data_IF_862119022656
#
_entry.id   IF_862119022656
#
_cell.length_a   1.000
_cell.length_b   1.000
_cell.length_c   1.000
_cell.angle_alpha   90.00
_cell.angle_beta   90.00
_cell.angle_gamma   90.00
#
_symmetry.space_group_name_H-M   'P 1'
#
loop_
_entity.id
_entity.type
_entity.pdbx_description
1 polymer ?
#
# COMPACT_ATOMS: atom_id res chain seq x y z
N UNK A 1 4.09 28.66 -26.61
CA UNK A 1 3.33 27.71 -25.83
C UNK A 1 3.24 28.24 -24.25
N UNK A 2 2.00 28.55 -24.11
CA UNK A 2 1.96 28.92 -22.07
C UNK A 2 2.64 27.61 -21.32
N UNK A 3 3.26 28.48 -20.06
CA UNK A 3 3.82 27.48 -19.22
C UNK A 3 2.55 26.53 -18.89
N UNK A 4 1.45 26.35 -18.74
CA UNK A 4 0.15 25.19 -18.61
C UNK A 4 0.03 24.80 -19.36
N UNK A 5 -0.19 24.72 -20.54
CA UNK A 5 -0.03 23.93 -21.91
C UNK A 5 1.02 23.03 -21.58
N UNK A 6 2.52 23.83 -21.73
CA UNK A 6 3.98 22.75 -21.13
C UNK A 6 3.64 21.77 -20.80
N UNK A 7 2.82 22.15 -19.25
CA UNK A 7 3.09 21.40 -17.86
C UNK A 7 1.80 20.27 -18.32
N UNK A 8 0.80 20.00 -19.45
CA UNK A 8 -0.54 19.25 -19.59
C UNK A 8 0.47 18.31 -20.34
N UNK A 9 1.33 18.98 -21.14
CA UNK A 9 1.97 17.70 -22.71
C UNK A 9 3.03 17.04 -21.73
N UNK A 10 3.78 17.92 -20.68
CA UNK A 10 4.80 16.94 -19.94
C UNK A 10 4.05 15.82 -19.19
N UNK A 11 3.07 16.47 -18.48
CA UNK A 11 2.30 15.26 -17.56
C UNK A 11 1.39 14.46 -18.49
N UNK A 12 1.16 14.57 -19.69
CA UNK A 12 0.57 13.47 -20.70
C UNK A 12 1.22 12.65 -20.73
N UNK A 13 2.62 13.18 -21.20
CA UNK A 13 3.78 11.91 -21.36
C UNK A 13 4.53 11.17 -20.28
N UNK A 14 4.32 12.23 -19.05
CA UNK A 14 4.92 11.03 -17.61
C UNK A 14 3.71 10.20 -17.48
N UNK A 15 2.17 10.03 -17.40
CA UNK A 15 1.40 9.01 -17.48
C UNK A 15 1.83 7.51 -17.90
N UNK A 16 1.67 7.67 -19.29
CA UNK A 16 2.32 6.47 -19.76
C UNK A 16 3.81 5.83 -20.21
N UNK A 17 4.84 6.90 -19.61
CA UNK A 17 6.02 6.50 -19.00
C UNK A 17 6.33 6.03 -17.79
N UNK A 18 5.56 6.44 -16.92
CA UNK A 18 5.10 5.67 -15.61
C UNK A 18 4.55 4.40 -15.68
N UNK A 19 3.38 4.40 -16.29
CA UNK A 19 2.86 2.86 -16.11
C UNK A 19 4.03 1.58 -17.47
N UNK A 20 4.57 2.69 -18.69
CA UNK A 20 5.45 1.79 -18.62
C UNK A 20 6.98 0.88 -18.31
N UNK A 21 7.47 2.02 -16.85
CA UNK A 21 8.31 1.62 -16.16
C UNK A 21 8.14 0.53 -15.16
N UNK A 22 6.14 0.95 -14.87
CA UNK A 22 5.95 0.06 -13.63
C UNK A 22 5.44 -1.29 -14.23
N UNK A 23 5.08 -1.34 -15.53
CA UNK A 23 4.88 -2.99 -16.28
C UNK A 23 6.34 -3.25 -16.50
N UNK A 24 7.46 -2.78 -17.03
CA UNK A 24 8.54 -3.58 -17.32
C UNK A 24 9.18 -4.01 -15.65
N UNK A 25 9.27 -3.10 -14.68
CA UNK A 25 9.74 -3.66 -13.32
C UNK A 25 8.78 -4.99 -13.15
N UNK A 26 7.71 -4.77 -12.92
CA UNK A 26 6.63 -5.71 -12.44
C UNK A 26 6.97 -6.98 -13.39
N UNK A 27 6.75 -7.15 -14.39
CA UNK A 27 7.28 -8.02 -15.22
C UNK A 27 8.48 -9.05 -15.36
N UNK A 28 9.21 -8.47 -15.03
CA UNK A 28 10.67 -8.93 -15.37
C UNK A 28 11.77 -8.55 -14.50
N UNK A 29 11.49 -8.20 -13.46
CA UNK A 29 12.34 -7.87 -12.26
C UNK A 29 11.83 -8.38 -10.63
N UNK A 30 12.78 -8.93 -9.91
CA UNK A 30 12.31 -9.26 -8.68
C UNK A 30 11.74 -7.99 -8.05
N UNK A 31 10.53 -8.50 -7.51
CA UNK A 31 9.77 -7.72 -6.13
C UNK A 31 9.53 -8.16 -5.18
N UNK A 32 10.18 -7.57 -4.14
CA UNK A 32 10.24 -8.33 -2.43
C UNK A 32 8.78 -7.33 -2.02
N UNK A 33 8.54 -6.12 -2.16
CA UNK A 33 7.53 -5.46 -1.60
C UNK A 33 6.54 -4.39 -2.90
N UNK A 34 5.44 -4.81 -2.87
CA UNK A 34 4.64 -4.29 -4.58
C UNK A 34 4.54 -2.64 -3.89
N UNK A 35 4.68 -2.09 -2.98
CA UNK A 35 4.59 -0.34 -2.47
C UNK A 35 6.05 0.19 -2.47
N UNK A 36 7.56 -0.28 -2.11
CA UNK A 36 8.03 -0.14 -2.07
C UNK A 36 8.81 -0.06 -3.93
N UNK A 37 8.39 -1.18 -4.55
CA UNK A 37 9.15 -1.38 -5.56
C UNK A 37 7.54 -0.49 -6.74
N UNK A 38 6.43 -0.17 -6.71
CA UNK A 38 5.74 0.84 -7.08
C UNK A 38 6.49 2.22 -6.93
N UNK A 39 6.30 3.04 -5.89
CA UNK A 39 7.14 4.15 -5.05
C UNK A 39 8.51 4.62 -5.77
N UNK A 40 9.60 2.88 -6.39
CA UNK A 40 10.34 3.73 -7.08
C UNK A 40 10.74 3.81 -8.06
N UNK A 41 9.56 3.07 -9.25
CA UNK A 41 9.07 3.41 -10.36
C UNK A 41 8.30 4.81 -10.60
N UNK A 42 7.64 5.31 -9.48
CA UNK A 42 7.63 6.99 -9.71
C UNK A 42 8.85 7.45 -10.12
N UNK A 43 9.22 7.43 -9.02
CA UNK A 43 10.73 8.38 -8.96
C UNK A 43 11.66 8.17 -10.41
N UNK A 44 11.78 6.78 -10.63
CA UNK A 44 12.44 6.31 -12.26
C UNK A 44 11.46 7.06 -12.98
N UNK A 45 10.76 7.14 -12.86
CA UNK A 45 9.67 8.19 -14.38
C UNK A 45 9.75 9.31 -14.05
N UNK A 46 9.60 9.83 -13.08
CA UNK A 46 9.84 11.37 -13.02
C UNK A 46 11.01 11.52 -13.52
N UNK A 47 12.35 10.78 -12.82
CA UNK A 47 13.92 11.49 -13.27
C UNK A 47 13.78 11.26 -14.91
N UNK A 48 13.78 9.96 -14.98
CA UNK A 48 13.57 9.93 -17.28
C UNK A 48 12.86 10.60 -17.93
N UNK A 49 12.19 10.93 -17.39
CA UNK A 49 11.10 11.96 -18.11
C UNK A 49 10.92 13.59 -17.62
N UNK A 50 11.40 13.89 -16.63
CA UNK A 50 11.96 15.37 -16.25
C UNK A 50 13.89 15.28 -16.95
N UNK A 51 14.23 14.35 -16.57
CA UNK A 51 15.88 14.58 -17.51
C UNK A 51 15.61 14.77 -18.93
N UNK A 52 15.02 13.81 -19.60
CA UNK A 52 14.84 13.91 -21.13
C UNK A 52 13.99 15.33 -21.63
N UNK A 53 12.94 16.29 -21.01
CA UNK A 53 12.35 17.09 -21.18
C UNK A 53 13.41 18.09 -20.88
N UNK A 54 14.16 18.27 -19.77
CA UNK A 54 14.88 19.65 -20.01
C UNK A 54 15.81 19.57 -20.61
N UNK A 55 16.51 18.42 -20.99
CA UNK A 55 18.19 18.35 -21.72
C UNK A 55 17.44 18.39 -23.13
N UNK A 56 15.89 18.42 -23.27
CA UNK A 56 15.49 19.14 -24.78
C UNK A 56 15.01 20.77 -24.69
N UNK A 57 15.57 21.11 -23.78
CA UNK A 57 14.77 22.76 -23.37
C UNK A 57 13.69 22.74 -23.21
N UNK A 58 12.63 21.89 -23.05
CA UNK A 58 11.34 21.89 -22.88
C UNK A 58 10.87 22.30 -22.00
N UNK A 59 11.15 22.66 -20.79
CA UNK A 59 11.37 23.05 -19.64
C UNK A 59 11.80 24.59 -19.25
N UNK A 60 12.80 24.77 -20.44
CA UNK A 60 13.60 26.20 -19.65
C UNK A 60 12.67 27.44 -19.96
N UNK A 61 11.64 27.62 -20.08
CA UNK A 61 10.55 28.92 -19.91
C UNK A 61 9.97 28.61 -18.78
N UNK A 62 9.96 27.37 -18.23
CA UNK A 62 9.29 27.85 -17.01
C UNK A 62 10.32 28.32 -15.72
N UNK A 63 10.33 28.95 -14.54
CA UNK A 63 10.44 29.04 -13.73
C UNK A 63 10.74 28.09 -12.92
N UNK A 64 12.16 27.96 -12.04
CA UNK A 64 12.64 26.86 -10.96
C UNK A 64 11.29 26.52 -9.93
N UNK A 65 10.60 27.42 -9.73
CA UNK A 65 9.39 27.09 -8.74
C UNK A 65 8.21 26.66 -9.59
N UNK A 66 8.17 26.66 -10.63
CA UNK A 66 7.11 25.96 -11.73
C UNK A 66 7.25 24.65 -11.66
N UNK A 67 8.72 24.33 -12.45
CA UNK A 67 9.57 22.85 -12.28
C UNK A 67 9.28 22.56 -11.41
N UNK A 68 9.63 22.49 -9.78
CA UNK A 68 9.61 22.11 -9.00
C UNK A 68 7.78 21.57 -8.30
N UNK A 69 7.19 22.41 -8.83
CA UNK A 69 5.77 22.02 -8.69
C UNK A 69 5.15 21.10 -9.39
N UNK A 70 6.09 21.25 -11.16
CA UNK A 70 5.47 19.87 -11.27
C UNK A 70 5.87 18.39 -11.21
N UNK A 71 7.12 18.58 -10.68
CA UNK A 71 7.65 17.39 -9.98
C UNK A 71 7.33 16.79 -9.08
N UNK A 72 6.81 17.66 -8.02
CA UNK A 72 6.00 17.63 -6.74
C UNK A 72 4.60 16.91 -7.39
N UNK A 73 3.82 17.66 -8.65
CA UNK A 73 2.76 16.99 -8.88
C UNK A 73 3.04 15.81 -9.25
N UNK A 74 3.93 15.23 -10.16
CA UNK A 74 4.13 14.19 -10.83
C UNK A 74 4.10 12.64 -9.81
N UNK A 75 5.33 13.29 -8.38
CA UNK A 75 5.52 12.29 -7.14
C UNK A 75 3.78 11.96 -6.67
N UNK A 76 2.73 13.32 -6.62
CA UNK A 76 1.90 12.78 -5.71
C UNK A 76 0.92 12.15 -6.19
N UNK A 77 0.70 12.10 -7.50
CA UNK A 77 0.19 11.71 -8.58
C UNK A 77 0.45 9.77 -8.63
N UNK A 78 1.78 9.37 -9.03
CA UNK A 78 2.31 8.83 -8.68
C UNK A 78 2.60 7.49 -7.53
N UNK A 79 2.39 8.08 -6.73
CA UNK A 79 2.50 7.92 -5.49
C UNK A 79 1.00 7.73 -5.60
N UNK A 80 -0.04 8.14 -5.30
CA UNK A 80 -1.40 7.87 -5.39
C UNK A 80 -1.90 6.80 -6.06
N UNK A 81 -1.24 6.53 -7.35
CA UNK A 81 -1.39 5.62 -8.08
C UNK A 81 -0.55 4.36 -7.23
N UNK A 82 0.43 4.02 -7.16
CA UNK A 82 1.08 3.59 -6.57
C UNK A 82 0.37 3.18 -5.38
N UNK A 83 -0.68 3.51 -4.38
CA UNK A 83 -0.90 3.09 -3.00
C UNK A 83 -2.31 2.66 -3.62
N UNK A 84 -2.67 3.12 -4.89
CA UNK A 84 -4.28 3.11 -4.69
C UNK A 84 -4.50 1.91 -5.86
N UNK A 85 -3.73 1.47 -6.76
CA UNK A 85 -3.55 0.76 -7.73
C UNK A 85 -3.03 -0.82 -7.52
N UNK A 86 -1.82 -0.65 -7.71
CA UNK A 86 -0.66 -2.10 -7.49
C UNK A 86 -1.12 -2.67 -6.03
N UNK A 87 -1.32 -1.63 -4.66
CA UNK A 87 -0.80 -1.70 -3.42
C UNK A 87 -2.60 -2.20 -3.32
N UNK A 88 -3.53 -1.81 -3.13
CA UNK A 88 -4.95 -2.32 -3.27
C UNK A 88 -5.09 -3.60 -4.19
N UNK A 89 -5.24 -3.64 -5.05
CA UNK A 89 -4.89 -5.23 -5.76
C UNK A 89 -4.79 -6.23 -4.82
N UNK A 90 -3.66 -5.83 -4.46
CA UNK A 90 -2.78 -6.97 -3.86
C UNK A 90 -2.96 -7.42 -2.40
N UNK A 91 -3.89 -6.84 -2.03
CA UNK A 91 -3.91 -6.88 -0.65
C UNK A 91 -5.51 -6.46 -0.09
N UNK A 92 -6.14 -6.32 -0.85
CA UNK A 92 -7.87 -5.59 -0.32
C UNK A 92 -8.76 -7.11 -0.51
N UNK A 93 -8.62 -7.00 0.95
CA UNK A 93 -9.80 -8.17 1.31
C UNK A 93 -11.64 -7.91 0.75
N UNK A 94 -11.77 -6.71 0.58
CA UNK A 94 -12.55 -6.54 -0.38
C UNK A 94 -12.95 -6.41 -2.00
N UNK A 95 -11.49 -7.11 -2.80
CA UNK A 95 -11.30 -7.06 -3.60
C UNK A 95 -11.54 -8.42 -3.69
N UNK A 96 -11.19 -9.37 -2.95
CA UNK A 96 -11.18 -10.87 -2.31
C UNK A 96 -12.33 -11.35 -2.33
N UNK A 97 -13.15 -10.54 -1.47
CA UNK A 97 -14.29 -11.47 -0.65
C UNK A 97 -15.32 -11.53 -2.63
N UNK A 98 -15.14 -10.28 -3.45
CA UNK A 98 -16.01 -9.97 -4.72
C UNK A 98 -16.11 -10.78 -5.30
N UNK A 99 -14.62 -11.47 -6.21
CA UNK A 99 -13.67 -12.53 -6.36
C UNK A 99 -14.88 -14.29 -5.85
N UNK A 100 -14.21 -13.67 -4.89
CA UNK A 100 -15.00 -14.83 -4.12
C UNK A 100 -16.17 -15.39 -4.55
N UNK A 101 -17.39 -14.14 -3.91
CA UNK A 101 -18.59 -14.32 -4.21
C UNK A 101 -19.01 -14.54 -5.96
N UNK A 102 -18.04 -13.69 -7.12
CA UNK A 102 -17.73 -14.09 -8.52
C UNK A 102 -17.61 -15.53 -8.56
N UNK A 103 -17.04 -16.38 -8.17
CA UNK A 103 -16.70 -17.31 -8.51
C UNK A 103 -17.72 -18.85 -7.31
N UNK A 104 -18.43 -18.15 -6.86
CA UNK A 104 -19.70 -19.16 -6.44
C UNK A 104 -20.65 -18.59 -6.80
N UNK A 105 -20.91 -18.03 -8.14
CA UNK A 105 -22.18 -17.04 -8.74
C UNK A 105 -22.64 -16.10 -8.55
N UNK A 106 -22.51 -15.45 -7.30
CA UNK A 106 -22.72 -14.03 -6.86
C UNK A 106 -23.01 -14.29 -5.28
N UNK A 107 -23.08 -15.05 -4.73
CA UNK A 107 -23.45 -15.23 -3.41
C UNK A 107 -23.22 -16.49 -2.41
N UNK A 108 -22.43 -16.07 -1.14
CA UNK A 108 -22.40 -16.81 0.11
C UNK A 108 -23.01 -16.64 0.99
N UNK A 109 -23.76 -17.34 1.86
CA UNK A 109 -23.83 -17.52 3.15
C UNK A 109 -23.03 -16.65 4.04
N UNK A 110 -23.95 -15.31 4.39
CA UNK A 110 -23.37 -14.17 5.35
C UNK A 110 -22.38 -15.06 6.87
N UNK A 111 -23.16 -16.37 7.47
CA UNK A 111 -22.97 -16.97 8.43
C UNK A 111 -21.53 -17.85 8.45
N UNK A 112 -21.23 -18.01 7.24
CA UNK A 112 -20.19 -18.67 6.63
C UNK A 112 -18.98 -18.20 5.73
N UNK A 113 -19.16 -16.85 5.69
CA UNK A 113 -17.87 -15.80 5.66
C UNK A 113 -16.66 -15.72 6.13
N UNK A 114 -16.95 -16.10 7.32
CA UNK A 114 -15.71 -16.09 8.15
C UNK A 114 -14.53 -17.53 7.96
N UNK A 115 -15.32 -18.79 7.03
CA UNK A 115 -14.29 -19.68 6.88
C UNK A 115 -13.66 -19.66 5.52
N UNK A 116 -14.50 -18.30 4.71
CA UNK A 116 -13.28 -17.80 3.30
C UNK A 116 -12.28 -16.97 4.14
N UNK A 117 -12.25 -16.56 5.02
CA UNK A 117 -11.32 -15.36 5.95
C UNK A 117 -10.11 -16.66 5.99
N UNK A 118 -10.53 -17.30 6.97
CA UNK A 118 -9.54 -18.08 7.77
C UNK A 118 -9.35 -19.54 6.69
N UNK A 119 -10.00 -20.18 6.18
CA UNK A 119 -9.65 -20.98 5.26
C UNK A 119 -9.20 -21.05 3.59
N UNK A 120 -9.72 -19.76 3.51
CA UNK A 120 -9.20 -19.49 2.06
C UNK A 120 -8.46 -18.44 1.73
N UNK A 121 -8.40 -17.43 2.11
CA UNK A 121 -8.14 -15.88 2.09
C UNK A 121 -6.35 -16.63 2.47
N UNK A 122 -6.34 -16.79 4.14
CA UNK A 122 -4.91 -16.91 4.71
C UNK A 122 -3.92 -17.63 3.64
N UNK A 123 -4.49 -18.72 3.38
CA UNK A 123 -3.73 -20.22 2.54
C UNK A 123 -3.50 -19.91 1.05
N UNK A 124 -4.29 -18.87 0.20
CA UNK A 124 -4.81 -18.93 -1.31
C UNK A 124 -3.55 -17.63 -1.34
N UNK A 125 -3.62 -16.82 -0.13
CA UNK A 125 -2.51 -15.53 -0.40
C UNK A 125 -1.33 -15.45 0.18
N UNK A 126 -0.77 -16.46 0.84
CA UNK A 126 0.04 -16.68 1.79
C UNK A 126 -0.14 -15.89 2.77
N UNK A 127 -1.00 -15.21 3.11
CA UNK A 127 -1.14 -13.96 4.04
C UNK A 127 0.00 -13.57 5.16
N UNK A 128 0.10 -14.92 6.08
CA UNK A 128 1.31 -14.65 7.05
C UNK A 128 2.42 -14.71 6.49
N UNK A 129 2.76 -15.41 5.21
CA UNK A 129 4.36 -15.40 5.08
C UNK A 129 4.51 -14.04 4.46
N UNK A 130 3.43 -13.62 3.68
CA UNK A 130 3.73 -12.11 2.84
C UNK A 130 4.03 -11.06 3.75
N UNK A 131 3.00 -10.98 5.24
CA UNK A 131 3.24 -10.30 6.03
C UNK A 131 4.87 -10.61 6.92
N UNK A 132 4.91 -11.68 7.26
CA UNK A 132 6.74 -11.96 8.03
C UNK A 132 7.35 -11.14 7.11
N UNK A 133 7.25 -11.39 5.64
CA UNK A 133 8.28 -11.05 4.76
C UNK A 133 8.70 -9.31 4.76
N UNK A 134 7.32 -9.17 5.05
CA UNK A 134 7.51 -7.40 4.53
C UNK A 134 7.97 -7.09 6.37
N UNK A 135 7.53 -7.87 7.39
CA UNK A 135 8.22 -7.01 8.94
C UNK A 135 9.52 -6.75 8.56
N UNK A 136 10.07 -8.29 8.05
CA UNK A 136 11.45 -8.36 8.29
C UNK A 136 12.16 -7.60 7.01
N UNK A 137 11.89 -7.29 5.76
CA UNK A 137 12.40 -6.75 4.93
C UNK A 137 12.57 -5.12 5.81
N UNK A 138 11.02 -4.65 6.29
CA UNK A 138 10.96 -3.32 6.88
C UNK A 138 12.31 -3.03 8.34
N UNK A 139 12.54 -4.40 8.74
CA UNK A 139 13.13 -4.35 10.31
C UNK A 139 12.66 -4.23 11.36
N UNK A 140 11.10 -4.55 11.36
CA UNK A 140 10.63 -4.01 12.56
C UNK A 140 10.39 -5.42 13.22
N UNK A 141 10.72 -6.85 12.44
CA UNK A 141 10.71 -7.71 13.50
C UNK A 141 11.77 -8.75 13.20
N UNK A 142 12.40 -9.57 13.76
CA UNK A 142 13.67 -10.78 13.81
C UNK A 142 12.85 -11.80 14.35
N UNK A 143 13.46 -12.80 13.17
CA UNK A 143 12.83 -14.52 13.63
C UNK A 143 14.49 -15.29 14.53
N UNK A 144 14.31 -15.70 15.50
CA UNK A 144 15.56 -16.46 16.07
C UNK A 144 14.55 -17.32 16.80
N UNK A 145 15.21 -18.97 16.46
CA UNK A 145 14.49 -20.07 16.79
C UNK A 145 12.90 -20.49 16.81
N UNK A 146 13.23 -19.63 15.45
CA UNK A 146 11.18 -19.50 15.17
C UNK A 146 10.44 -19.37 15.77
N UNK A 147 10.92 -18.16 16.78
CA UNK A 147 10.31 -17.25 17.69
C UNK A 147 10.33 -15.54 16.85
N UNK A 148 9.37 -14.99 16.54
CA UNK A 148 8.69 -13.84 16.09
C UNK A 148 9.08 -12.94 16.86
N UNK A 149 10.13 -11.69 16.82
CA UNK A 149 10.56 -11.00 18.15
C UNK A 149 9.62 -8.95 17.06
N UNK A 150 9.71 -8.24 18.05
CA UNK A 150 9.36 -7.12 17.74
C UNK A 150 11.14 -6.02 17.76
N UNK A 151 11.72 -6.03 16.83
CA UNK A 151 13.03 -4.85 17.04
C UNK A 151 12.51 -3.65 17.80
N UNK A 152 13.83 -2.89 18.08
CA UNK A 152 12.93 -1.63 18.75
C UNK A 152 12.25 -0.30 18.07
N UNK A 153 12.81 -0.63 16.38
CA UNK A 153 11.51 -0.18 15.74
C UNK A 153 10.40 -0.75 15.45
N UNK A 154 10.20 -2.25 15.85
CA UNK A 154 9.00 -2.34 15.34
C UNK A 154 8.41 -2.13 16.88
N UNK A 155 8.91 -1.79 17.66
CA UNK A 155 8.07 -1.75 19.50
C UNK A 155 7.21 0.33 19.02
N UNK A 156 8.88 0.94 18.77
CA UNK A 156 7.67 2.22 18.27
C UNK A 156 6.97 2.11 17.18
N UNK A 157 6.76 1.63 16.48
CA UNK A 157 5.74 1.41 15.16
C UNK A 157 4.73 1.02 15.60
N UNK A 158 4.82 0.04 16.59
CA UNK A 158 3.31 -0.96 16.96
C UNK A 158 3.01 0.11 17.87
N UNK A 159 3.53 0.77 18.88
CA UNK A 159 3.35 1.85 20.22
C UNK A 159 2.58 3.34 19.13
N UNK A 160 2.95 3.75 18.01
CA UNK A 160 2.80 4.84 17.87
C UNK A 160 0.97 4.39 17.11
N UNK A 161 1.34 3.03 16.19
CA UNK A 161 -0.22 2.50 15.74
C UNK A 161 -0.95 2.69 16.85
N UNK A 162 -0.80 2.21 17.92
CA UNK A 162 -2.06 2.14 18.95
C UNK A 162 -2.46 3.52 19.99
N UNK A 163 -1.25 4.70 19.91
CA UNK A 163 -1.33 5.69 19.98
C UNK A 163 -2.69 6.07 18.97
N UNK A 164 -2.42 5.79 17.36
CA UNK A 164 -3.02 6.42 17.13
C UNK A 164 -4.40 5.85 16.43
N UNK A 165 -5.12 4.70 16.78
CA UNK A 165 -6.04 4.19 17.18
C UNK A 165 -7.09 4.66 17.86
N UNK A 166 -6.52 4.73 19.45
CA UNK A 166 -7.10 5.32 20.10
C UNK A 166 -7.19 6.75 20.58
N UNK A 167 -6.64 7.66 19.75
CA UNK A 167 -6.67 9.29 19.87
C UNK A 167 -7.20 9.69 18.43
N UNK A 168 -7.01 9.17 17.29
CA UNK A 168 -7.51 9.46 15.94
C UNK A 168 -8.37 8.63 15.22
N UNK A 169 -8.45 7.68 15.97
CA UNK A 169 -9.72 6.94 14.78
C UNK A 169 -10.93 7.37 14.92
N UNK A 170 -12.29 7.47 14.01
CA UNK A 170 -12.92 7.31 14.24
C UNK A 170 -14.12 7.11 15.93
N UNK A 171 -14.74 7.77 16.64
CA UNK A 171 -15.50 7.16 17.64
C UNK A 171 -16.67 6.23 17.36
N UNK A 172 -17.24 6.80 16.11
CA UNK A 172 -18.95 6.70 15.57
C UNK A 172 -18.35 5.98 14.11
N UNK A 173 -18.25 4.77 14.29
CA UNK A 173 -17.67 3.84 13.06
C UNK A 173 -19.23 3.00 13.03
N UNK A 174 -19.70 2.76 11.60
CA UNK A 174 -20.85 2.22 11.21
C UNK A 174 -20.09 0.55 10.91
N UNK A 175 -20.63 -0.39 11.73
CA UNK A 175 -20.09 -2.12 11.58
C UNK A 175 -21.59 -2.75 11.57
N UNK A 176 -21.86 -3.54 10.46
CA UNK A 176 -23.22 -3.93 10.42
C UNK A 176 -24.30 -3.50 10.64
N UNK A 177 -24.38 -2.19 10.53
CA UNK A 177 -25.85 -1.00 11.06
C UNK A 177 -25.87 -1.21 11.92
N UNK A 178 -24.71 -1.32 12.85
CA UNK A 178 -24.48 -0.03 14.19
C UNK A 178 -23.41 0.50 14.21
N UNK A 179 -23.76 2.20 14.28
CA UNK A 179 -22.38 2.94 15.09
C UNK A 179 -21.75 2.52 16.33
N UNK A 180 -20.73 2.10 16.74
CA UNK A 180 -19.38 1.72 17.52
C UNK A 180 -18.48 2.45 17.53
N UNK A 181 -17.46 2.51 18.69
CA UNK A 181 -16.02 2.68 18.75
C UNK A 181 -15.46 1.58 19.05
N UNK A 182 -15.94 0.67 18.84
CA UNK A 182 -15.18 -0.69 19.38
C UNK A 182 -13.94 -1.18 18.84
N UNK A 183 -13.49 -0.06 17.38
CA UNK A 183 -11.74 -0.13 16.87
C UNK A 183 -11.04 0.62 17.11
N UNK A 184 -11.55 1.32 17.78
CA UNK A 184 -10.12 2.34 18.48
C UNK A 184 -9.59 1.86 19.42
N UNK A 185 -10.43 0.76 19.93
CA UNK A 185 -9.42 0.05 20.62
C UNK A 185 -10.01 -1.92 20.86
N UNK A 186 -9.45 -2.40 19.91
CA UNK A 186 -10.08 -3.84 19.32
C UNK A 186 -9.40 -4.86 20.73
N UNK A 187 -8.62 -4.20 20.87
CA UNK A 187 -7.48 -5.06 22.24
C UNK A 187 -8.22 -5.20 23.46
N UNK A 188 -9.24 -4.12 23.84
CA UNK A 188 -10.11 -4.54 25.13
C UNK A 188 -10.71 -5.46 25.67
N UNK A 189 -10.83 -6.21 24.48
CA UNK A 189 -11.18 -7.95 24.94
C UNK A 189 -10.21 -8.88 24.26
N UNK A 190 -8.58 -8.48 25.13
CA UNK A 190 -7.88 -9.53 24.11
C UNK A 190 -7.73 -10.70 25.02
N UNK A 191 -7.34 -12.10 24.05
CA UNK A 191 -7.14 -12.93 24.82
C UNK A 191 -6.10 -13.02 25.31
N UNK A 192 -5.76 -13.30 26.66
CA UNK A 192 -4.28 -13.14 27.73
C UNK A 192 -3.29 -14.29 27.71
N UNK A 193 -4.19 -15.69 27.74
CA UNK A 193 -3.50 -17.08 28.08
C UNK A 193 -3.43 -17.69 26.60
N UNK A 194 -2.26 -17.58 26.23
CA UNK A 194 -2.04 -18.08 24.63
C UNK A 194 -0.88 -19.49 24.38
N UNK A 195 -0.80 -20.35 23.70
CA UNK A 195 0.17 -21.35 23.64
C UNK A 195 0.89 -21.06 23.01
N UNK A 196 1.23 -20.25 21.99
CA UNK A 196 1.94 -19.80 21.35
C UNK A 196 2.98 -18.48 21.88
N UNK A 197 3.17 -18.83 23.21
CA UNK A 197 4.49 -17.71 23.87
C UNK A 197 5.47 -18.26 23.59
N UNK A 198 6.26 -17.28 22.83
CA UNK A 198 8.08 -17.31 23.03
C UNK A 198 8.77 -17.28 24.54
N UNK A 199 9.20 -18.44 24.97
CA UNK A 199 9.64 -18.68 26.08
C UNK A 199 10.93 -17.44 26.42
#
# INVERSE_FOLDING_TARGET
MSNYRRALIASAIFAPVMLLVYYIHMRYFRVNVVLYASVLDVFVAVVLVGAVLSLRGFLSAMSGLERLLLFALWVATGYAFAVSVPTIIDRSLSFYILEKLQQRGGGIRQGRMKDVFVNEYMVEHHLVDIRLTEQLQSGTIEIHDGCVHLTPKGEFVASMGRFYRTHFLPRHRLLMGQYTDDLTDPFRHSTQNVDYRCE
#
